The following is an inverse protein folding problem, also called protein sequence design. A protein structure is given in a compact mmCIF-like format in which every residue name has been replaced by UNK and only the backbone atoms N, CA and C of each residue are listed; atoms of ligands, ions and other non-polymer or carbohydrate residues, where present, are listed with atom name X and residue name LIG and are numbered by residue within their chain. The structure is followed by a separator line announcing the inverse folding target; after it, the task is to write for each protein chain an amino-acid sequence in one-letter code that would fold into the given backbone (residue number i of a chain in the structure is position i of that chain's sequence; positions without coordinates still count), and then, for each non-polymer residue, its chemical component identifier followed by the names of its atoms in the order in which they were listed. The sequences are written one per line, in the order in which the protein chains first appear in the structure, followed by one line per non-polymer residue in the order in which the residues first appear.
data_IF_879626207197
#
_entry.id   IF_879626207197
#
_cell.length_a   1.000
_cell.length_b   1.000
_cell.length_c   1.000
_cell.angle_alpha   90.00
_cell.angle_beta   90.00
_cell.angle_gamma   90.00
#
_symmetry.space_group_name_H-M   'P 1'
#
loop_
_entity.id
_entity.type
_entity.pdbx_description
1 polymer ?
#
# COMPACT_ATOMS: atom_id res chain seq x y z
N UNK A 1 16.16 16.70 -18.65
CA UNK A 1 16.03 15.10 -18.94
C UNK A 1 15.01 14.66 -17.79
N UNK A 2 13.96 14.64 -17.70
CA UNK A 2 13.21 13.95 -16.26
C UNK A 2 12.95 12.57 -16.07
N UNK A 3 14.06 11.91 -15.25
CA UNK A 3 14.39 10.61 -15.01
C UNK A 3 13.01 9.95 -15.03
N UNK A 4 12.95 8.50 -16.04
CA UNK A 4 11.22 8.29 -16.19
C UNK A 4 11.20 7.34 -14.74
N UNK A 5 9.36 7.64 -14.61
CA UNK A 5 9.28 6.52 -13.19
C UNK A 5 8.29 5.72 -13.77
N UNK A 6 7.58 5.55 -14.17
CA UNK A 6 6.83 4.30 -14.59
C UNK A 6 7.25 3.40 -15.70
N UNK A 7 8.07 4.12 -16.84
CA UNK A 7 9.12 3.28 -17.86
C UNK A 7 10.29 2.56 -17.78
N UNK A 8 10.76 2.63 -16.67
CA UNK A 8 12.05 2.03 -16.59
C UNK A 8 11.62 0.38 -16.39
N UNK A 9 12.25 -0.40 -16.69
CA UNK A 9 12.25 -1.51 -17.06
C UNK A 9 11.53 -2.42 -15.36
N UNK A 10 12.18 -1.61 -14.55
CA UNK A 10 11.95 -2.47 -12.95
C UNK A 10 10.95 -1.88 -12.38
N UNK A 11 10.35 -0.82 -12.83
CA UNK A 11 9.70 -0.11 -11.95
C UNK A 11 7.94 -0.40 -11.52
N UNK A 12 7.68 -1.85 -12.02
CA UNK A 12 6.27 -2.17 -11.52
C UNK A 12 6.97 -3.98 -11.49
N UNK A 13 8.01 -4.03 -11.13
CA UNK A 13 8.56 -5.74 -11.10
C UNK A 13 8.84 -5.75 -9.46
N UNK A 14 9.68 -7.28 -9.20
CA UNK A 14 9.27 -7.41 -7.86
C UNK A 14 8.75 -7.67 -6.51
N UNK A 15 7.17 -7.62 -6.97
CA UNK A 15 5.82 -7.06 -6.24
C UNK A 15 6.11 -5.81 -5.31
N UNK A 16 5.21 -5.90 -4.30
CA UNK A 16 5.25 -5.00 -3.59
C UNK A 16 4.85 -4.91 -2.22
N UNK A 17 5.49 -3.72 -1.60
CA UNK A 17 5.04 -3.25 -0.74
C UNK A 17 3.79 -2.62 -0.34
N UNK A 18 2.77 -2.83 0.74
CA UNK A 18 1.52 -2.45 0.58
C UNK A 18 0.90 -1.56 1.86
N UNK A 19 0.19 -1.05 1.54
CA UNK A 19 -0.68 -0.96 2.32
C UNK A 19 -2.28 -0.70 2.27
N UNK A 20 -2.63 -2.32 2.91
CA UNK A 20 -4.11 -2.87 2.60
C UNK A 20 -4.92 -2.46 3.38
N UNK A 21 -5.82 -1.97 3.46
CA UNK A 21 -7.20 -1.08 3.87
C UNK A 21 -8.63 -2.24 3.69
N UNK A 22 -8.93 -2.40 5.08
CA UNK A 22 -10.64 -3.52 4.73
C UNK A 22 -11.82 -2.68 5.09
N UNK A 23 -12.28 -1.88 4.10
CA UNK A 23 -13.06 -0.86 4.87
C UNK A 23 -14.58 -1.77 5.45
N UNK A 24 -14.93 -2.66 5.21
CA UNK A 24 -15.83 -3.53 5.41
C UNK A 24 -16.91 -4.03 4.56
N UNK A 25 -18.35 -4.00 4.35
CA UNK A 25 -19.05 -5.08 3.89
C UNK A 25 -19.58 -3.92 2.31
N UNK A 26 -19.47 -4.69 0.73
CA UNK A 26 -19.53 -3.81 -0.48
C UNK A 26 -20.24 -2.56 -0.39
N UNK A 27 -19.63 -1.45 -0.73
CA UNK A 27 -20.51 -0.11 -0.66
C UNK A 27 -19.58 0.69 -1.33
N UNK A 28 -20.52 1.15 -2.83
CA UNK A 28 -19.62 1.94 -3.75
C UNK A 28 -19.64 3.60 -3.42
N UNK A 29 -20.21 4.18 -2.48
CA UNK A 29 -20.42 5.66 -2.02
C UNK A 29 -18.92 5.56 -0.84
N UNK A 30 -18.86 4.95 -0.05
CA UNK A 30 -17.70 4.57 1.14
C UNK A 30 -16.40 4.14 0.17
N UNK A 31 -16.15 3.53 -0.55
CA UNK A 31 -15.16 3.02 -1.59
C UNK A 31 -14.66 3.93 -2.20
N UNK A 32 -15.54 4.91 -3.31
CA UNK A 32 -15.12 6.28 -3.69
C UNK A 32 -14.35 7.51 -3.15
N UNK A 33 -15.62 7.55 -1.77
CA UNK A 33 -14.65 8.97 -0.69
C UNK A 33 -13.09 8.43 0.09
N UNK A 34 -13.23 6.67 0.20
CA UNK A 34 -12.05 6.34 0.39
C UNK A 34 -11.20 6.60 0.04
N UNK A 35 -11.14 6.41 -1.09
CA UNK A 35 -9.80 6.61 -2.71
C UNK A 35 -10.03 8.41 -2.85
N UNK A 36 -11.13 9.51 -2.84
CA UNK A 36 -10.65 10.60 -2.47
C UNK A 36 -9.95 11.10 -1.85
N UNK A 37 -10.31 10.48 -0.42
CA UNK A 37 -9.29 10.83 0.53
C UNK A 37 -7.56 10.62 0.54
N UNK A 38 -7.96 9.15 0.23
CA UNK A 38 -6.21 8.97 -0.12
C UNK A 38 -5.28 9.81 -1.10
N UNK A 39 -5.73 10.00 -2.68
CA UNK A 39 -5.41 10.72 -3.52
C UNK A 39 -5.43 12.27 -3.32
N UNK A 40 -6.13 12.96 -2.48
CA UNK A 40 -6.69 14.07 -2.42
C UNK A 40 -4.88 14.67 -1.61
N UNK A 41 -4.14 14.09 -0.68
CA UNK A 41 -2.98 14.43 -0.02
C UNK A 41 -1.61 14.79 -0.97
N UNK A 42 -1.17 15.77 -0.49
CA UNK A 42 0.36 15.89 -1.54
C UNK A 42 1.39 15.16 -1.52
N UNK A 43 1.21 14.00 -1.00
CA UNK A 43 2.26 12.81 -0.77
C UNK A 43 2.16 11.87 -2.45
N UNK A 44 1.17 11.98 -2.53
CA UNK A 44 0.49 11.18 -3.92
C UNK A 44 0.19 12.10 -5.64
N UNK A 45 1.20 11.70 -6.10
CA UNK A 45 0.68 12.48 -7.37
C UNK A 45 -0.11 11.18 -8.47
N UNK A 46 -1.77 11.71 -9.23
CA UNK A 46 -2.32 11.07 -10.12
C UNK A 46 -3.64 11.34 -9.82
N UNK A 47 -4.58 10.57 -10.51
CA UNK A 47 -4.27 9.11 -10.92
C UNK A 47 -3.82 9.66 -12.19
N UNK A 48 -3.46 8.06 -12.75
CA UNK A 48 -3.20 8.04 -14.14
C UNK A 48 -3.71 6.49 -14.56
N UNK A 49 -3.77 6.58 -15.74
CA UNK A 49 -4.35 5.35 -16.82
C UNK A 49 -3.63 4.40 -16.62
N UNK A 50 -2.25 4.68 -17.33
CA UNK A 50 -1.33 3.87 -18.22
C UNK A 50 0.10 3.81 -17.16
N UNK A 51 0.31 1.98 -16.92
CA UNK A 51 1.71 2.28 -16.39
C UNK A 51 3.13 2.22 -17.70
N UNK A 52 2.15 2.44 -18.83
CA UNK A 52 3.42 1.74 -20.07
C UNK A 52 3.46 3.47 -20.63
N UNK A 53 3.29 4.73 -20.09
CA UNK A 53 3.06 5.80 -20.06
C UNK A 53 3.75 6.54 -19.21
N UNK A 54 4.87 7.81 -19.25
CA UNK A 54 5.16 8.51 -18.12
C UNK A 54 4.32 9.54 -17.77
N UNK A 55 3.79 10.06 -16.69
CA UNK A 55 2.59 10.97 -16.11
C UNK A 55 2.40 12.02 -16.63
N UNK A 56 3.94 12.77 -17.17
CA UNK A 56 3.41 13.79 -18.52
C UNK A 56 2.93 13.66 -19.88
N UNK A 57 2.88 12.07 -19.88
CA UNK A 57 3.02 12.03 -21.55
C UNK A 57 1.20 11.84 -21.87
N UNK A 58 0.61 11.73 -20.83
CA UNK A 58 -0.77 11.26 -20.15
C UNK A 58 -1.51 12.03 -19.37
N UNK A 59 -2.95 12.67 -19.66
CA UNK A 59 -3.96 13.22 -18.32
C UNK A 59 -3.96 12.60 -17.39
N UNK A 60 -3.97 13.50 -16.23
CA UNK A 60 -4.18 13.25 -14.85
C UNK A 60 -5.41 13.06 -14.54
N UNK A 61 -6.06 12.15 -13.93
CA UNK A 61 -7.66 11.80 -13.98
C UNK A 61 -8.13 12.20 -12.52
N UNK A 62 -9.21 12.02 -12.43
CA UNK A 62 -9.64 12.66 -11.35
C UNK A 62 -10.66 10.91 -10.31
N UNK A 63 -10.78 10.80 -8.83
CA UNK A 63 -10.98 9.76 -8.79
C UNK A 63 -12.57 9.30 -9.08
N UNK A 64 -12.48 8.28 -9.46
CA UNK A 64 -13.95 8.07 -10.07
C UNK A 64 -14.27 8.21 -11.60
N UNK A 65 -13.07 8.46 -12.58
CA UNK A 65 -13.19 8.84 -13.78
C UNK A 65 -13.18 7.02 -14.43
N UNK A 66 -12.46 6.48 -13.95
CA UNK A 66 -12.20 5.37 -14.30
C UNK A 66 -13.24 4.24 -13.95
N UNK A 67 -13.78 3.02 -14.06
CA UNK A 67 -14.55 1.70 -13.01
C UNK A 67 -13.47 1.46 -12.14
N UNK A 68 -14.22 1.19 -10.48
CA UNK A 68 -13.62 1.28 -9.41
C UNK A 68 -12.78 0.04 -9.43
N UNK A 69 -12.83 -0.80 -10.08
CA UNK A 69 -12.04 -2.22 -10.52
C UNK A 69 -10.42 -1.46 -11.17
N UNK A 70 -10.46 -0.67 -11.79
CA UNK A 70 -9.76 -0.01 -12.62
C UNK A 70 -8.35 0.08 -11.70
N UNK A 71 -6.82 -0.41 -11.71
CA UNK A 71 -5.79 0.08 -11.05
C UNK A 71 -5.53 1.55 -11.20
N UNK A 72 -5.46 2.52 -9.93
CA UNK A 72 -5.27 3.99 -10.43
C UNK A 72 -3.51 3.91 -10.19
N UNK A 73 -2.68 4.42 -11.59
CA UNK A 73 -1.31 4.30 -11.21
C UNK A 73 -0.93 5.95 -10.78
N UNK A 74 0.07 6.05 -10.28
CA UNK A 74 0.44 7.63 -9.20
C UNK A 74 2.36 7.37 -8.76
N UNK A 75 2.55 8.24 -8.84
CA UNK A 75 3.42 8.60 -7.75
C UNK A 75 3.88 8.62 -6.83
N UNK A 76 4.52 8.41 -5.75
CA UNK A 76 4.30 8.30 -4.35
C UNK A 76 5.69 8.94 -3.91
N UNK A 77 5.30 9.95 -3.04
CA UNK A 77 6.63 10.96 -2.72
C UNK A 77 6.94 10.52 -1.03
N UNK A 78 7.74 10.22 -0.75
CA UNK A 78 8.26 9.41 0.40
C UNK A 78 9.46 10.56 1.64
N UNK A 79 8.96 10.96 2.00
CA UNK A 79 9.82 12.18 2.79
C UNK A 79 10.27 12.98 1.72
N UNK A 80 11.59 13.47 1.75
CA UNK A 80 12.39 14.14 0.53
C UNK A 80 13.28 13.12 0.06
N UNK A 81 12.72 11.82 -0.62
CA UNK A 81 13.26 11.22 -1.00
C UNK A 81 13.07 11.30 -3.23
N UNK A 82 13.98 10.77 -4.06
CA UNK A 82 13.32 11.02 -5.12
C UNK A 82 11.60 10.06 -5.25
N UNK A 83 10.75 10.68 -6.08
CA UNK A 83 9.52 10.16 -6.37
C UNK A 83 9.59 8.78 -7.07
N UNK A 84 8.30 7.54 -6.35
CA UNK A 84 8.20 6.36 -6.78
C UNK A 84 7.43 6.04 -7.35
N UNK A 85 7.40 5.30 -8.47
CA UNK A 85 5.92 4.39 -8.92
C UNK A 85 4.65 3.96 -7.62
N UNK A 86 3.48 4.59 -7.36
CA UNK A 86 2.38 3.53 -7.18
C UNK A 86 1.39 3.47 -7.72
N UNK A 87 0.65 2.47 -7.73
CA UNK A 87 -0.71 2.01 -7.95
C UNK A 87 -1.74 1.97 -6.38
N UNK A 88 -2.60 2.24 -6.87
CA UNK A 88 -3.81 1.68 -5.99
C UNK A 88 -5.18 0.83 -6.56
N UNK A 89 -5.31 -0.91 -5.82
CA UNK A 89 -6.32 -1.56 -6.81
C UNK A 89 -7.39 -1.58 -5.55
N UNK A 90 -8.41 -1.80 -6.07
CA UNK A 90 -9.45 -2.60 -5.43
C UNK A 90 -9.68 -4.19 -5.28
N UNK A 91 -10.13 -4.51 -4.18
CA UNK A 91 -10.03 -5.83 -3.90
C UNK A 91 -11.43 -5.96 -3.50
N UNK A 92 -12.39 -6.73 -4.40
CA UNK A 92 -13.84 -7.00 -3.80
C UNK A 92 -13.49 -8.15 -3.58
N UNK A 93 -14.18 -8.89 -2.20
CA UNK A 93 -13.69 -10.66 -1.92
C UNK A 93 -15.56 -11.03 -1.71
N UNK A 94 -15.84 -12.48 -1.84
CA UNK A 94 -16.22 -12.86 -1.83
C UNK A 94 -17.50 -13.17 -0.63
N UNK A 95 -16.95 -12.96 0.34
CA UNK A 95 -17.33 -12.28 1.46
C UNK A 95 -18.09 -11.27 1.32
N UNK A 96 -17.96 -10.53 0.53
CA UNK A 96 -18.55 -9.43 0.41
C UNK A 96 -17.76 -7.82 0.67
N UNK A 97 -16.79 -8.12 1.35
CA UNK A 97 -15.99 -6.95 1.85
C UNK A 97 -14.98 -5.97 0.62
N UNK A 98 -15.00 -4.85 0.81
CA UNK A 98 -14.11 -3.92 -0.06
C UNK A 98 -12.85 -3.56 0.60
N UNK A 99 -11.99 -4.02 -0.33
CA UNK A 99 -10.35 -3.92 -0.07
C UNK A 99 -9.66 -2.88 -0.75
N UNK A 100 -8.56 -1.64 -0.49
CA UNK A 100 -7.89 -1.03 -1.33
C UNK A 100 -6.45 -1.20 -1.18
N UNK A 101 -6.13 -1.52 -1.85
CA UNK A 101 -4.69 -1.50 -1.82
C UNK A 101 -3.38 -0.55 -2.18
N UNK A 102 -2.76 -0.20 -1.74
CA UNK A 102 -2.08 1.11 -1.73
C UNK A 102 -0.52 0.42 -2.31
N UNK A 103 0.00 -0.18 -3.24
CA UNK A 103 0.94 -0.97 -3.62
C UNK A 103 2.20 -0.01 -3.90
N UNK A 104 3.37 -0.36 -3.57
CA UNK A 104 4.41 0.38 -3.82
C UNK A 104 5.74 -0.85 -4.80
N UNK A 105 5.67 -0.71 -6.21
CA UNK A 105 6.76 -1.76 -6.37
C UNK A 105 8.00 -1.87 -5.73
N UNK A 106 8.19 -2.77 -5.38
CA UNK A 106 9.49 -3.04 -4.69
C UNK A 106 11.42 -2.36 -5.95
N UNK A 107 10.48 -2.45 -6.99
CA UNK A 107 11.44 -2.33 -8.24
C UNK A 107 11.32 -0.88 -8.00
N UNK A 108 10.39 -0.45 -7.64
CA UNK A 108 10.71 1.40 -8.01
C UNK A 108 11.13 1.66 -6.74
N UNK A 109 10.92 1.07 -5.47
CA UNK A 109 11.52 1.32 -3.97
C UNK A 109 12.67 0.97 -3.96
N UNK A 110 13.70 0.36 -4.85
CA UNK A 110 14.68 -0.05 -4.60
C UNK A 110 15.74 0.54 -5.57
N UNK A 111 15.37 2.22 -6.07
CA UNK A 111 15.93 2.57 -6.25
C UNK A 111 16.28 3.95 -5.67
N UNK A 112 15.29 4.29 -4.31
CA UNK A 112 15.59 5.16 -3.29
C UNK A 112 15.37 4.71 -1.93
N UNK A 113 15.49 3.50 -1.63
CA UNK A 113 15.96 2.48 -0.49
C UNK A 113 16.61 1.21 -0.72
N UNK A 114 17.48 0.84 0.56
CA UNK A 114 17.89 -0.45 -0.01
C UNK A 114 16.88 -1.73 0.55
N UNK A 115 16.10 -2.49 -0.47
CA UNK A 115 15.55 -3.04 0.08
C UNK A 115 15.73 -4.71 -0.28
N UNK A 116 17.20 -4.71 -0.32
CA UNK A 116 17.83 -6.11 -0.81
C UNK A 116 17.04 -6.99 -1.59
N UNK A 117 16.97 -8.47 -0.79
CA UNK A 117 16.15 -9.58 -1.64
C UNK A 117 14.70 -9.78 -1.12
N UNK A 118 14.35 -8.46 0.13
CA UNK A 118 12.94 -8.61 0.28
C UNK A 118 11.72 -8.73 -1.13
N UNK A 119 10.83 -9.47 -0.14
CA UNK A 119 10.29 -10.40 0.59
C UNK A 119 10.84 -11.43 1.47
N UNK A 120 12.00 -12.09 0.75
CA UNK A 120 13.20 -13.08 1.19
C UNK A 120 13.91 -13.18 2.15
N UNK A 121 14.71 -13.44 3.49
CA UNK A 121 15.57 -13.06 4.12
C UNK A 121 16.48 -13.59 3.96
N UNK A 122 17.60 -12.47 3.21
CA UNK A 122 18.78 -12.39 3.09
C UNK A 122 19.49 -12.20 4.07
N UNK A 123 19.07 -12.31 5.44
CA UNK A 123 20.11 -11.59 6.64
C UNK A 123 20.06 -9.93 6.34
N UNK A 124 19.65 -9.10 5.66
CA UNK A 124 19.73 -7.86 5.41
C UNK A 124 19.12 -6.65 6.32
N UNK A 125 19.40 -5.91 6.29
CA UNK A 125 18.80 -4.69 7.54
C UNK A 125 17.50 -4.25 6.85
N UNK A 126 16.81 -4.14 7.52
CA UNK A 126 14.88 -3.98 7.04
C UNK A 126 14.25 -2.51 7.93
N UNK A 127 15.48 -1.58 8.74
CA UNK A 127 15.27 -0.62 8.89
C UNK A 127 14.71 0.46 8.08
N UNK A 128 15.02 0.09 6.48
CA UNK A 128 14.10 0.87 5.24
C UNK A 128 12.97 0.72 5.53
N UNK A 129 12.14 -0.44 6.18
CA UNK A 129 10.62 -0.19 6.40
C UNK A 129 10.12 0.61 7.52
N UNK A 130 10.89 1.41 8.31
CA UNK A 130 10.49 2.05 9.33
C UNK A 130 9.58 3.60 8.78
N UNK A 131 10.75 4.35 7.86
CA UNK A 131 10.34 5.38 7.05
C UNK A 131 9.11 5.19 6.09
N UNK A 132 8.93 4.25 5.62
CA UNK A 132 8.19 3.76 4.49
C UNK A 132 6.55 3.12 5.32
N UNK A 133 6.80 2.56 6.47
CA UNK A 133 5.82 2.25 7.75
C UNK A 133 4.70 3.40 8.18
N UNK A 134 6.27 4.29 8.52
CA UNK A 134 5.08 5.58 9.24
C UNK A 134 4.41 6.34 7.80
N UNK A 135 5.06 6.57 6.68
CA UNK A 135 4.67 7.34 5.62
C UNK A 135 3.39 6.92 5.02
N UNK A 136 3.00 5.14 5.07
CA UNK A 136 1.60 4.42 4.77
C UNK A 136 0.81 4.77 5.88
N UNK A 137 1.42 4.57 7.29
CA UNK A 137 0.39 5.02 8.16
C UNK A 137 -0.25 5.90 8.24
N UNK A 138 0.43 7.41 7.60
CA UNK A 138 0.18 8.59 7.05
C UNK A 138 -1.00 8.36 6.17
N UNK A 139 -0.94 7.66 5.11
CA UNK A 139 -2.38 7.11 4.25
C UNK A 139 -3.79 6.69 4.62
N UNK A 140 -3.03 5.61 5.83
CA UNK A 140 -3.98 5.01 6.30
C UNK A 140 -4.63 5.90 7.29
N UNK A 141 -4.46 6.70 8.12
CA UNK A 141 -4.65 7.55 9.12
C UNK A 141 -5.65 9.37 8.25
N UNK A 142 -4.59 9.33 7.02
CA UNK A 142 -6.09 10.23 6.00
C UNK A 142 -7.16 9.56 5.61
N UNK A 143 -7.31 8.12 5.22
CA UNK A 143 -8.52 7.50 4.50
C UNK A 143 -9.17 7.44 5.94
N UNK A 144 -8.84 6.85 7.38
CA UNK A 144 -9.52 6.67 8.17
C UNK A 144 -10.26 8.24 9.02
N UNK A 145 -9.98 9.33 8.95
CA UNK A 145 -10.31 10.19 9.18
C UNK A 145 -11.47 10.52 8.15
N UNK A 146 -11.73 10.30 6.85
CA UNK A 146 -12.63 10.61 5.98
C UNK A 146 -13.80 9.44 6.17
N UNK A 147 -13.24 8.06 6.20
CA UNK A 147 -14.17 7.22 6.11
C UNK A 147 -13.48 5.86 7.46
N UNK A 148 -13.89 5.70 8.69
CA UNK A 148 -13.92 4.73 9.34
C UNK A 148 -13.39 3.11 8.33
N UNK A 149 -12.44 2.48 9.04
CA UNK A 149 -12.47 1.19 8.10
C UNK A 149 -12.12 0.39 9.61
N UNK A 150 -12.29 -1.33 8.95
CA UNK A 150 -12.18 -2.24 10.28
C UNK A 150 -10.41 -2.63 10.39
N UNK A 151 -9.96 -2.77 9.43
CA UNK A 151 -8.39 -2.82 9.96
C UNK A 151 -7.49 -2.31 8.24
N UNK A 152 -6.35 -1.84 8.46
CA UNK A 152 -5.40 -1.86 7.61
C UNK A 152 -4.10 -2.39 7.87
N UNK A 153 -3.44 -2.98 7.36
CA UNK A 153 -2.29 -3.71 6.89
C UNK A 153 -0.97 -3.10 5.97
N UNK A 154 0.01 -3.03 6.78
CA UNK A 154 0.96 -2.69 5.96
C UNK A 154 2.47 -3.64 6.18
N UNK A 155 2.93 -3.81 4.94
CA UNK A 155 4.04 -4.79 4.18
C UNK A 155 3.91 -5.40 3.19
N UNK A 156 4.21 -6.91 3.64
CA UNK A 156 4.56 -7.51 1.59
C UNK A 156 2.95 -8.13 1.55
N UNK A 157 2.78 -7.73 0.22
CA UNK A 157 1.54 -7.86 -0.64
C UNK A 157 1.21 -9.11 -0.78
N UNK A 158 2.05 -10.50 -0.43
CA UNK A 158 2.20 -12.04 -0.72
C UNK A 158 1.60 -12.47 0.36
N UNK A 159 1.28 -11.77 1.43
CA UNK A 159 0.93 -12.33 2.78
C UNK A 159 -0.65 -12.49 2.48
N UNK A 160 -1.20 -14.23 3.20
CA UNK A 160 -2.47 -14.28 3.16
C UNK A 160 -3.01 -13.06 3.82
N UNK A 161 -4.24 -12.35 2.82
CA UNK A 161 -5.06 -11.28 3.63
C UNK A 161 -5.86 -11.92 5.02
N UNK A 162 -5.84 -11.27 5.93
CA UNK A 162 -6.42 -11.67 7.44
C UNK A 162 -7.40 -11.45 6.93
N UNK A 163 -8.66 -12.91 8.18
CA UNK A 163 -9.68 -12.71 8.12
C UNK A 163 -10.20 -11.67 9.25
N UNK A 164 -10.44 -10.33 8.70
CA UNK A 164 -10.77 -10.00 9.65
C UNK A 164 -11.39 -10.10 11.19
N UNK A 165 -12.82 -10.68 10.70
CA UNK A 165 -13.27 -11.23 11.55
C UNK A 165 -12.95 -12.58 13.25
N UNK A 166 -11.94 -12.92 12.51
CA UNK A 166 -10.66 -13.90 13.25
C UNK A 166 -10.06 -12.85 13.58
N UNK A 167 -9.25 -12.03 13.49
CA UNK A 167 -8.34 -10.82 13.66
C UNK A 167 -9.27 -10.42 15.10
N UNK A 168 -10.16 -9.32 14.89
CA UNK A 168 -10.60 -9.14 15.81
C UNK A 168 -10.95 -10.06 16.78
N UNK A 169 -11.36 -11.27 16.87
CA UNK A 169 -11.36 -12.05 18.03
C UNK A 169 -10.19 -12.48 18.80
N UNK A 170 -9.30 -12.77 18.39
CA UNK A 170 -7.90 -13.04 18.43
C UNK A 170 -6.84 -11.61 18.72
N UNK A 171 -6.98 -10.66 18.26
CA UNK A 171 -6.66 -9.33 18.97
C UNK A 171 -5.11 -9.42 18.02
N UNK A 172 -4.37 -8.40 18.30
CA UNK A 172 -2.73 -8.27 16.83
C UNK A 172 -2.23 -8.93 17.87
N UNK A 173 -1.62 -9.83 16.47
CA UNK A 173 -0.38 -11.00 16.76
C UNK A 173 0.95 -11.32 17.30
N UNK A 174 1.33 -11.61 18.58
CA UNK A 174 2.76 -11.23 19.35
C UNK A 174 3.67 -11.41 18.23
N UNK A 175 3.64 -12.33 17.31
CA UNK A 175 5.02 -12.51 16.16
C UNK A 175 4.12 -11.94 14.94
N UNK A 176 4.28 -11.32 14.28
CA UNK A 176 4.19 -10.55 12.46
C UNK A 176 5.14 -9.94 11.99
N UNK A 177 4.97 -10.94 10.50
CA UNK A 177 6.09 -10.02 9.58
C UNK A 177 5.92 -8.63 8.87
N UNK A 178 4.41 -8.49 8.79
CA UNK A 178 3.78 -7.37 8.42
C UNK A 178 2.86 -6.22 9.61
N UNK A 179 3.00 -5.30 9.43
CA UNK A 179 2.24 -4.70 10.19
C UNK A 179 0.57 -4.20 10.50
N UNK A 180 -0.18 -3.42 11.72
CA UNK A 180 -1.49 -3.29 11.65
C UNK A 180 -1.69 -2.05 12.36
N UNK A 181 -2.57 -1.06 11.78
CA UNK A 181 -3.50 -0.26 11.82
C UNK A 181 -4.54 -0.38 12.42
N UNK A 182 -5.05 -0.55 13.69
CA UNK A 182 -5.95 -1.41 14.24
C UNK A 182 -6.98 0.38 15.02
N UNK A 183 -8.15 0.32 14.36
CA UNK A 183 -8.91 1.22 15.10
C UNK A 183 -9.34 0.92 16.42
N UNK A 184 -8.91 2.20 17.43
CA UNK A 184 -9.60 1.92 19.03
C UNK A 184 -10.50 2.82 19.16
N UNK A 185 -10.45 3.18 21.16
CA UNK A 185 -11.39 4.64 21.18
C UNK A 185 -10.47 5.99 20.88
N UNK A 186 -9.39 5.92 20.92
CA UNK A 186 -8.34 7.26 20.49
C UNK A 186 -8.40 7.18 19.43
N UNK A 187 -8.89 6.76 18.28
CA UNK A 187 -8.30 6.86 16.92
C UNK A 187 -7.52 5.13 16.44
N UNK A 188 -6.27 5.13 15.73
CA UNK A 188 -5.82 4.31 14.90
C UNK A 188 -4.28 3.98 15.66
N UNK A 189 -4.54 3.11 15.83
CA UNK A 189 -3.39 2.32 16.84
C UNK A 189 -2.49 1.83 15.76
N UNK A 190 -1.08 1.89 15.86
CA UNK A 190 -0.20 1.59 14.80
C UNK A 190 0.58 0.39 15.81
N UNK A 191 0.85 -0.78 15.10
CA UNK A 191 1.66 -2.36 15.88
C UNK A 191 2.32 -2.89 14.31
N UNK A 192 3.82 -2.22 14.45
CA UNK A 192 4.83 -2.18 13.40
C UNK A 192 5.00 -4.01 13.60
N UNK A 193 5.68 -4.37 12.69
CA UNK A 193 5.82 -6.00 12.37
C UNK A 193 7.09 -6.17 13.14
N UNK A 194 7.65 -7.47 14.05
CA UNK A 194 8.38 -7.52 14.61
C UNK A 194 9.27 -8.90 14.61
N UNK A 195 9.01 -9.44 13.30
CA UNK A 195 9.60 -10.38 12.59
C UNK A 195 10.69 -9.78 11.47
N UNK A 196 11.44 -10.37 11.01
CA UNK A 196 12.14 -10.23 9.79
C UNK A 196 11.08 -10.43 8.40
N UNK A 197 11.96 -10.61 7.18
CA UNK A 197 11.33 -10.66 5.90
C UNK A 197 10.24 -11.61 5.94
N UNK A 198 8.93 -11.80 5.11
CA UNK A 198 7.97 -12.67 5.48
C UNK A 198 8.03 -14.27 5.12
N UNK A 199 9.24 -14.48 4.12
CA UNK A 199 9.85 -15.52 3.57
C UNK A 199 11.06 -15.93 3.71
N UNK A 200 11.36 -17.36 3.60
CA UNK A 200 12.42 -17.71 3.62
C UNK A 200 13.00 -18.13 2.25
N UNK A 201 14.11 -18.06 1.79
CA UNK A 201 14.63 -18.72 0.76
C UNK A 201 15.01 -20.01 1.21
N UNK A 202 14.24 -21.13 0.00
CA UNK A 202 14.29 -22.58 0.38
C UNK A 202 16.34 -22.40 -0.48
N UNK A 203 16.79 -23.50 0.74
CA UNK A 203 18.17 -23.49 0.40
C UNK A 203 17.88 -24.60 -0.30
N UNK A 204 18.17 -24.91 -1.38
CA UNK A 204 17.87 -26.24 -2.49
C UNK A 204 19.65 -26.39 -2.64
#
# INVERSE_FOLDING_TARGET
MTTPIFTRDDAWSGGSYDLAIELGPRDDARLRRALQALWSGPDLDGCYESADREPQEQPRLGVGTLPLETPLHGIARIGDRAPVACRTVIVRFDDGSDWIHVCLPLGSLGHILDVGAFPFDDGGDLSWRHPLDEWLCGLGRRVFDAVPFRLALIGWDGGELEDVDSFHASGVPAERSIGYLVPGADGLRWFPPNLGAPLTMDRS
#
